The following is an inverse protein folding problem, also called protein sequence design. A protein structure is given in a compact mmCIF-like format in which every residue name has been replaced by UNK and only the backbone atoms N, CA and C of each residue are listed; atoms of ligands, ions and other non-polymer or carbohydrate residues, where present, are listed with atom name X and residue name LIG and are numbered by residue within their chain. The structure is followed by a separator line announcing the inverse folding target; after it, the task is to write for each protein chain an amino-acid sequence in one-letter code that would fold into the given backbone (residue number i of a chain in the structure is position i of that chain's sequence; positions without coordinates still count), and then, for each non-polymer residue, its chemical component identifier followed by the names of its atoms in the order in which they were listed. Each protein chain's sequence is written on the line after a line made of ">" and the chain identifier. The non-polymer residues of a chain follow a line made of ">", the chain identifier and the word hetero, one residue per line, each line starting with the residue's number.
data_IF_000497203862
#
_entry.id   IF_000497203862
#
_cell.length_a   1.000
_cell.length_b   1.000
_cell.length_c   1.000
_cell.angle_alpha   90.00
_cell.angle_beta   90.00
_cell.angle_gamma   90.00
#
_symmetry.space_group_name_H-M   'P 1'
#
loop_
_entity.id
_entity.type
_entity.pdbx_description
1 polymer ?
#
# COMPACT_ATOMS: atom_id res chain seq x y z
N UNK A 1 -14.00 7.40 8.23
CA UNK A 1 -12.46 7.95 7.64
C UNK A 1 -12.10 7.32 6.24
N UNK A 2 -11.65 8.23 5.49
CA UNK A 2 -11.71 7.37 3.90
C UNK A 2 -9.98 7.65 3.92
N UNK A 3 -10.11 5.94 3.56
CA UNK A 3 -8.49 4.83 3.74
C UNK A 3 -8.19 4.85 2.54
N UNK A 4 -6.64 4.68 2.75
CA UNK A 4 -5.99 3.85 1.09
C UNK A 4 -5.36 2.78 1.83
N UNK A 5 -5.87 1.36 0.81
CA UNK A 5 -5.10 0.32 1.27
C UNK A 5 -3.76 -0.34 0.40
N UNK A 6 -3.01 -0.78 1.24
CA UNK A 6 -1.69 -1.31 0.46
C UNK A 6 -1.96 -2.08 0.28
N UNK A 7 -1.85 -2.36 -0.74
CA UNK A 7 -2.51 -3.36 -2.01
C UNK A 7 -1.28 -4.41 -2.50
N UNK A 8 -0.41 -5.81 -2.09
CA UNK A 8 0.48 -6.06 -2.78
C UNK A 8 -0.50 -7.09 -3.72
N UNK A 9 -1.52 -7.60 -4.05
CA UNK A 9 -2.68 -8.27 -5.13
C UNK A 9 -2.11 -9.81 -3.90
N UNK A 10 -1.33 -10.25 -2.80
CA UNK A 10 -1.60 -11.44 -2.46
C UNK A 10 -2.62 -11.19 -1.13
N UNK A 11 -2.74 -12.71 -0.28
CA UNK A 11 -3.56 -12.37 0.48
C UNK A 11 -3.89 -11.77 1.84
N UNK A 12 -2.65 -11.55 2.24
CA UNK A 12 -3.05 -11.20 3.44
C UNK A 12 -3.38 -9.24 3.14
N UNK A 13 -2.67 -8.90 2.28
CA UNK A 13 -3.37 -7.42 1.11
C UNK A 13 -4.42 -7.17 1.31
N UNK A 14 -5.02 -8.25 0.29
CA UNK A 14 -6.25 -8.84 0.05
C UNK A 14 -7.41 -8.99 1.04
N UNK A 15 -7.13 -9.81 2.58
CA UNK A 15 -7.96 -9.84 3.87
C UNK A 15 -8.04 -8.00 4.18
N UNK A 16 -6.64 -7.85 4.13
CA UNK A 16 -6.73 -6.80 4.91
C UNK A 16 -7.91 -5.68 4.14
N UNK A 17 -7.86 -5.27 3.09
CA UNK A 17 -8.43 -4.27 2.20
C UNK A 17 -10.63 -4.94 2.56
N UNK A 18 -10.38 -6.35 2.56
CA UNK A 18 -12.25 -6.83 2.86
C UNK A 18 -12.31 -6.59 4.11
N UNK A 19 -11.33 -6.88 5.42
CA UNK A 19 -11.87 -6.48 6.14
C UNK A 19 -11.98 -5.09 6.30
N UNK A 20 -11.14 -4.32 6.11
CA UNK A 20 -11.27 -2.44 5.99
C UNK A 20 -13.18 -2.03 5.47
N UNK A 21 -13.50 -3.36 4.08
CA UNK A 21 -15.06 -2.91 3.66
C UNK A 21 -15.76 -3.13 5.13
N UNK A 22 -15.36 -4.22 5.72
CA UNK A 22 -16.60 -4.97 6.48
C UNK A 22 -16.67 -4.24 8.18
N UNK A 23 -15.28 -3.11 8.32
CA UNK A 23 -15.80 -2.17 9.29
C UNK A 23 -16.29 -1.12 9.12
N UNK A 24 -16.61 -0.93 7.61
CA UNK A 24 -17.20 0.20 6.52
C UNK A 24 -16.56 1.69 6.65
N UNK A 25 -15.11 0.87 7.06
CA UNK A 25 -14.12 2.39 6.34
C UNK A 25 -14.50 2.54 4.63
N UNK A 26 -14.46 3.75 4.47
CA UNK A 26 -14.20 4.67 2.89
C UNK A 26 -13.18 3.77 2.07
N UNK A 27 -13.39 3.13 1.69
CA UNK A 27 -11.76 2.87 0.67
C UNK A 27 -11.94 3.56 -0.57
N UNK A 28 -10.99 4.63 -0.31
CA UNK A 28 -10.75 5.44 -1.93
C UNK A 28 -9.82 5.32 -2.95
N UNK A 29 -8.73 4.08 -2.57
CA UNK A 29 -7.91 3.57 -3.60
C UNK A 29 -7.01 2.75 -3.07
N UNK A 30 -6.56 1.61 -3.85
CA UNK A 30 -5.20 1.05 -3.43
C UNK A 30 -4.01 1.36 -3.93
N UNK A 31 -2.88 1.27 -3.43
CA UNK A 31 -1.60 1.82 -3.54
C UNK A 31 -0.80 0.40 -3.58
N UNK A 32 -0.03 0.31 -4.55
CA UNK A 32 0.33 -0.72 -4.92
C UNK A 32 2.17 -0.49 -5.49
N UNK A 33 2.93 -0.66 -4.87
CA UNK A 33 4.68 -0.60 -5.26
C UNK A 33 5.44 -1.69 -6.50
N UNK A 34 5.60 -1.38 -7.43
CA UNK A 34 6.29 -2.04 -8.16
C UNK A 34 7.58 -1.96 -7.82
N UNK A 35 8.67 -2.82 -7.40
CA UNK A 35 10.45 -2.79 -6.68
C UNK A 35 10.56 -3.41 -8.66
N UNK A 36 11.86 -2.07 -8.63
CA UNK A 36 12.48 -2.07 -9.83
C UNK A 36 13.67 -3.36 -9.82
N UNK A 37 14.27 -3.48 -8.32
CA UNK A 37 14.71 -4.68 -8.05
C UNK A 37 14.27 -6.30 -7.44
N UNK A 38 14.44 -7.45 -7.48
CA UNK A 38 14.47 -8.72 -7.18
C UNK A 38 14.41 -8.50 -5.56
N UNK A 39 15.07 -8.07 -4.79
CA UNK A 39 15.67 -8.11 -3.39
C UNK A 39 15.03 -7.20 -2.38
N UNK A 40 14.12 -6.61 -3.11
CA UNK A 40 13.38 -5.46 -2.37
C UNK A 40 12.76 -6.11 -1.02
N UNK A 41 13.04 -5.20 -0.01
CA UNK A 41 13.48 -5.44 1.66
C UNK A 41 11.45 -5.31 2.22
N UNK A 42 10.90 -4.47 1.85
CA UNK A 42 9.60 -3.92 1.75
C UNK A 42 8.52 -4.71 0.65
N UNK A 43 8.73 -4.92 -0.44
CA UNK A 43 8.04 -5.07 -1.20
C UNK A 43 7.96 -6.45 -2.48
N UNK A 44 6.84 -7.08 -2.22
CA UNK A 44 6.78 -8.28 -3.19
C UNK A 44 6.96 -8.01 -4.42
N UNK A 45 7.61 -8.73 -5.33
CA UNK A 45 7.84 -8.59 -6.45
C UNK A 45 7.03 -9.73 -7.04
N UNK A 46 6.84 -11.05 -7.21
CA UNK A 46 6.13 -11.40 -7.75
C UNK A 46 4.29 -11.02 -8.06
N UNK A 47 4.16 -11.04 -9.46
CA UNK A 47 2.87 -10.76 -9.78
C UNK A 47 2.11 -9.72 -9.10
N UNK A 48 2.89 -8.66 -8.90
CA UNK A 48 2.15 -7.10 -8.60
C UNK A 48 1.72 -6.20 -9.75
N UNK A 49 1.82 -6.95 -11.29
CA UNK A 49 1.29 -6.17 -12.57
C UNK A 49 -0.15 -6.68 -12.29
N UNK A 50 -0.36 -7.67 -11.82
CA UNK A 50 -1.72 -8.70 -11.31
C UNK A 50 -2.58 -7.49 -10.30
N UNK A 51 -2.09 -6.87 -9.61
CA UNK A 51 -3.00 -5.96 -9.34
C UNK A 51 -3.97 -4.96 -9.24
N UNK A 52 -3.53 -4.82 -11.31
CA UNK A 52 -4.36 -3.49 -11.78
C UNK A 52 -5.36 -4.58 -12.64
N UNK A 53 -5.39 -5.47 -12.74
CA UNK A 53 -6.28 -6.37 -13.25
C UNK A 53 -7.07 -6.67 -11.88
N UNK A 54 -7.02 -7.13 -10.59
CA UNK A 54 -7.43 -7.18 -9.38
C UNK A 54 -7.92 -5.65 -8.91
N UNK A 55 -7.62 -4.26 -9.37
CA UNK A 55 -8.28 -3.35 -8.97
C UNK A 55 -9.45 -2.96 -9.69
N UNK A 56 -9.03 -3.45 -11.15
CA UNK A 56 -10.41 -3.83 -11.81
C UNK A 56 -11.43 -4.23 -11.47
N UNK A 57 -11.23 -6.05 -11.48
CA UNK A 57 -11.96 -7.17 -10.58
C UNK A 57 -13.08 -6.58 -9.40
N UNK A 58 -12.12 -5.96 -8.45
CA UNK A 58 -12.72 -5.39 -7.21
C UNK A 58 -13.46 -3.85 -7.05
N UNK A 59 -13.40 -3.27 -8.17
CA UNK A 59 -13.88 -1.63 -8.56
C UNK A 59 -12.98 -0.74 -7.91
N UNK A 60 -11.79 -1.01 -7.46
CA UNK A 60 -11.31 0.25 -7.12
C UNK A 60 -10.42 0.51 -7.43
N UNK A 61 -9.65 2.45 -7.56
CA UNK A 61 -9.12 2.91 -7.88
C UNK A 61 -7.44 2.21 -7.51
N UNK A 62 -6.82 2.17 -8.39
CA UNK A 62 -5.20 2.09 -8.44
C UNK A 62 -4.18 3.07 -8.59
N UNK A 63 -3.15 3.09 -7.24
CA UNK A 63 -2.51 4.06 -7.44
C UNK A 63 -0.82 3.25 -7.29
N UNK A 64 -0.25 3.14 -8.37
CA UNK A 64 0.93 2.33 -9.08
C UNK A 64 2.09 2.74 -8.89
N UNK A 65 2.89 2.72 -8.28
CA UNK A 65 4.19 3.51 -7.66
C UNK A 65 5.03 2.55 -7.81
N UNK A 66 6.03 3.41 -8.63
CA UNK A 66 7.65 2.18 -8.63
C UNK A 66 8.21 2.91 -7.16
N UNK A 67 9.16 2.01 -7.29
CA UNK A 67 10.22 1.76 -6.19
C UNK A 67 11.48 1.47 -6.64
N UNK A 68 12.52 2.31 -5.57
CA UNK A 68 13.99 1.72 -6.21
C UNK A 68 14.55 0.20 -5.80
N UNK A 69 13.84 -0.42 -4.35
CA UNK A 69 13.92 -1.52 -4.18
C UNK A 69 15.39 -1.15 -2.61
N UNK A 70 15.44 -0.43 -2.89
CA UNK A 70 17.21 -0.04 -2.35
C UNK A 70 16.55 0.28 -1.09
N UNK A 71 16.84 -0.42 0.26
CA UNK A 71 16.81 -0.20 1.84
C UNK A 71 16.45 1.40 2.39
N UNK A 72 16.01 2.07 2.87
CA UNK A 72 15.85 3.53 3.35
C UNK A 72 15.59 4.04 2.08
N UNK A 73 15.92 3.68 1.08
CA UNK A 73 15.07 4.73 0.05
C UNK A 73 13.34 4.26 -0.78
N UNK A 74 13.38 2.87 -0.28
CA UNK A 74 11.92 2.31 -0.05
C UNK A 74 10.87 3.15 0.76
N UNK A 75 11.61 3.62 2.25
CA UNK A 75 10.45 4.67 3.02
C UNK A 75 10.52 5.74 2.53
N UNK A 76 11.20 6.28 1.70
CA UNK A 76 11.01 7.85 1.15
C UNK A 76 10.21 7.61 0.22
N UNK A 77 10.12 6.23 -1.02
CA UNK A 77 9.14 5.92 -1.69
C UNK A 77 8.10 5.57 -1.59
N UNK A 78 7.65 5.16 -0.34
CA UNK A 78 6.35 5.04 0.47
C UNK A 78 6.23 6.58 1.52
N UNK A 79 6.27 7.31 1.84
CA UNK A 79 6.36 8.18 2.41
C UNK A 79 5.55 9.36 1.23
N UNK A 80 6.49 9.62 0.11
CA UNK A 80 5.77 10.37 -0.96
C UNK A 80 4.56 9.93 -1.78
N UNK A 81 4.35 8.65 -2.00
CA UNK A 81 3.62 8.25 -2.42
C UNK A 81 1.98 8.42 -1.51
N UNK A 82 2.38 7.95 0.06
CA UNK A 82 1.33 8.51 0.99
C UNK A 82 0.96 9.59 0.62
N UNK A 83 1.64 10.36 0.66
CA UNK A 83 1.67 12.20 0.29
C UNK A 83 0.95 12.88 -0.54
N UNK A 84 0.94 11.86 -1.68
CA UNK A 84 0.39 12.03 -3.17
C UNK A 84 -1.09 11.52 -3.12
N UNK A 85 -1.19 10.72 -2.47
CA UNK A 85 -2.47 9.77 -2.31
C UNK A 85 -3.36 10.68 -1.49
N UNK A 86 -2.87 11.30 -0.36
CA UNK A 86 -3.35 12.05 0.59
C UNK A 86 -4.02 13.15 -0.32
N UNK A 87 -2.87 13.79 -0.53
CA UNK A 87 -2.96 15.61 -1.48
C UNK A 87 -4.20 14.90 -2.69
N UNK A 88 -3.79 13.65 -3.14
CA UNK A 88 -5.26 13.98 -4.66
C UNK A 88 -6.62 12.93 -4.04
N UNK A 89 -6.38 11.96 -3.01
CA UNK A 89 -7.53 10.95 -2.78
C UNK A 89 -8.39 11.92 -1.27
N UNK A 90 -7.66 12.98 -0.22
CA UNK A 90 -7.85 13.02 0.47
C UNK A 90 -8.35 11.98 1.76
N UNK A 91 -6.81 10.89 1.81
CA UNK A 91 -7.11 9.91 2.91
C UNK A 91 -6.43 10.40 4.11
N UNK A 92 -7.43 9.87 5.27
CA UNK A 92 -7.04 10.01 6.52
C UNK A 92 -6.89 9.17 7.39
N UNK A 93 -5.96 7.78 6.34
CA UNK A 93 -5.60 6.96 7.32
C UNK A 93 -4.98 5.79 6.28
N UNK A 94 -4.19 4.62 6.29
CA UNK A 94 -3.90 3.57 5.72
C UNK A 94 -4.21 2.49 6.47
N UNK A 95 -4.98 1.32 5.34
CA UNK A 95 -4.98 0.27 5.97
C UNK A 95 -3.57 -0.62 5.32
N UNK A 96 -2.94 -1.99 6.27
CA UNK A 96 -2.13 -2.92 5.64
C UNK A 96 -2.72 -3.90 5.78
N UNK A 97 -1.73 -5.29 5.38
CA UNK A 97 -1.81 -6.58 5.93
C UNK A 97 -0.38 -7.36 6.14
N UNK A 98 0.41 -5.92 6.94
CA UNK A 98 1.76 -6.45 7.70
C UNK A 98 1.54 -6.75 9.17
N UNK A 99 1.75 -8.16 8.71
CA UNK A 99 1.49 -9.70 9.91
C UNK A 99 2.80 -9.34 11.12
N UNK A 100 3.96 -10.00 10.38
CA UNK A 100 4.92 -10.80 11.17
C UNK A 100 5.87 -9.68 11.53
N UNK A 101 6.30 -8.66 10.51
CA UNK A 101 7.65 -7.93 10.31
C UNK A 101 7.17 -7.19 10.91
N UNK A 102 7.84 -6.76 12.32
CA UNK A 102 8.49 -5.83 12.71
C UNK A 102 8.77 -4.24 12.18
N UNK A 103 9.85 -4.75 11.17
CA UNK A 103 9.84 -3.55 10.47
C UNK A 103 8.76 -2.99 9.06
N UNK A 104 8.30 -3.67 8.95
CA UNK A 104 7.06 -2.58 8.25
C UNK A 104 6.16 -2.10 8.99
N UNK A 105 6.16 -2.71 9.51
CA UNK A 105 5.13 -2.13 11.02
C UNK A 105 5.49 -0.75 11.20
N UNK A 106 6.60 -0.70 11.79
CA UNK A 106 7.39 0.41 12.36
C UNK A 106 7.68 1.64 11.11
N UNK A 107 8.01 0.82 9.90
CA UNK A 107 8.01 2.09 8.78
C UNK A 107 6.78 2.45 8.86
N UNK A 108 5.97 2.04 8.31
CA UNK A 108 4.59 2.67 7.82
C UNK A 108 3.87 3.32 8.97
N UNK A 109 4.13 3.06 10.54
CA UNK A 109 3.46 4.03 11.82
C UNK A 109 4.10 5.13 11.65
N UNK A 110 5.92 4.90 11.79
CA UNK A 110 6.69 6.30 11.56
C UNK A 110 6.16 7.23 10.58
N UNK A 111 6.05 6.71 9.52
CA UNK A 111 5.90 7.78 8.06
C UNK A 111 4.43 8.39 8.44
N UNK A 112 3.23 6.85 9.11
CA UNK A 112 1.51 7.77 8.99
C UNK A 112 1.62 9.02 9.69
N UNK A 113 2.40 9.01 11.16
CA UNK A 113 3.03 9.67 12.32
C UNK A 113 3.41 11.61 11.72
N UNK A 114 3.70 11.18 10.82
CA UNK A 114 4.70 12.19 10.15
C UNK A 114 4.11 13.05 9.33
N UNK A 115 2.66 12.63 8.61
CA UNK A 115 2.34 13.19 7.28
C UNK A 115 0.39 13.23 7.92
#
# INVERSE_FOLDING_TARGET
>A
MKICALFSGGKDSTYALHWAVLKGFKISNLLTFQPRREDSWMFHRPGVEVTKLQAVAIGFPLYYAYTSGVKDKELEDLKNSLMEVKRKFGVEGVVTGALLSDYQRMAINLICEEL
#
